data_IF_029553709698
#
_entry.id   IF_029553709698
#
_cell.length_a   1.000
_cell.length_b   1.000
_cell.length_c   1.000
_cell.angle_alpha   90.00
_cell.angle_beta   90.00
_cell.angle_gamma   90.00
#
_symmetry.space_group_name_H-M   'P 1'
#
loop_
_entity.id
_entity.type
_entity.pdbx_description
1 polymer ?
#
# COMPACT_ATOMS: atom_id res chain seq x y z
N UNK A 1 34.07 -11.30 -58.96
CA UNK A 1 35.07 -10.34 -59.22
C UNK A 1 35.23 -10.95 -57.13
N UNK A 2 36.08 -11.98 -57.00
CA UNK A 2 37.46 -11.89 -56.81
C UNK A 2 38.37 -10.50 -55.95
N UNK A 3 38.60 -10.78 -54.78
CA UNK A 3 40.04 -11.94 -54.50
C UNK A 3 40.47 -11.81 -52.64
N UNK A 4 40.74 -12.32 -52.41
CA UNK A 4 41.81 -12.89 -51.60
C UNK A 4 42.47 -12.72 -50.43
N UNK A 5 42.86 -13.54 -49.31
CA UNK A 5 43.56 -14.12 -48.59
C UNK A 5 44.95 -13.66 -47.83
N UNK A 6 45.08 -13.55 -46.91
CA UNK A 6 46.39 -14.08 -46.33
C UNK A 6 46.41 -14.34 -44.99
N UNK A 7 46.61 -15.87 -44.91
CA UNK A 7 46.94 -16.50 -43.54
C UNK A 7 48.42 -16.27 -42.87
N UNK A 8 48.57 -16.18 -41.77
CA UNK A 8 49.84 -16.62 -41.06
C UNK A 8 49.80 -17.05 -40.22
N UNK A 9 49.63 -17.69 -38.71
CA UNK A 9 50.29 -19.03 -38.61
C UNK A 9 51.51 -18.32 -38.23
N UNK A 10 51.61 -19.29 -36.63
CA UNK A 10 53.17 -19.56 -35.92
C UNK A 10 52.57 -20.04 -34.53
N UNK A 11 52.16 -21.91 -34.34
CA UNK A 11 53.41 -22.83 -33.70
C UNK A 11 53.20 -22.25 -32.20
N UNK A 12 52.42 -23.69 -31.52
CA UNK A 12 52.89 -24.21 -30.45
C UNK A 12 54.58 -24.53 -29.83
N UNK A 13 54.45 -24.51 -28.96
CA UNK A 13 55.15 -25.19 -27.68
C UNK A 13 54.79 -25.21 -26.32
N UNK A 14 54.57 -26.40 -25.55
CA UNK A 14 54.03 -26.49 -24.18
C UNK A 14 55.19 -26.25 -23.46
N UNK A 15 55.13 -26.24 -22.34
CA UNK A 15 56.01 -26.26 -21.50
C UNK A 15 55.23 -26.45 -19.37
N UNK A 16 55.34 -27.69 -19.47
CA UNK A 16 54.98 -28.17 -17.69
C UNK A 16 55.38 -27.69 -16.72
N UNK A 17 55.00 -27.05 -15.75
CA UNK A 17 55.19 -27.02 -14.36
C UNK A 17 54.40 -27.18 -13.55
N UNK A 18 54.57 -28.87 -12.74
CA UNK A 18 53.65 -28.99 -11.15
C UNK A 18 54.44 -27.78 -10.71
N UNK A 19 53.47 -27.40 -10.14
CA UNK A 19 53.77 -26.68 -8.53
C UNK A 19 52.41 -26.56 -8.13
N UNK A 20 52.49 -27.01 -7.03
CA UNK A 20 51.79 -27.51 -5.49
C UNK A 20 51.07 -26.33 -4.92
N UNK A 21 49.89 -25.79 -5.44
CA UNK A 21 48.92 -24.85 -4.63
C UNK A 21 49.00 -25.29 -3.34
N UNK A 22 49.59 -25.35 -2.30
CA UNK A 22 48.75 -25.53 -0.80
C UNK A 22 47.68 -24.28 -0.54
N UNK A 23 46.85 -24.67 -0.54
CA UNK A 23 45.40 -23.66 -0.30
C UNK A 23 46.00 -23.17 1.18
N UNK A 24 46.65 -21.68 1.51
CA UNK A 24 46.47 -21.65 2.95
C UNK A 24 44.96 -20.91 3.32
N UNK A 25 43.82 -21.74 3.73
CA UNK A 25 42.87 -21.24 4.59
C UNK A 25 43.28 -20.35 5.63
N UNK A 26 43.48 -19.18 5.49
CA UNK A 26 43.64 -18.04 6.52
C UNK A 26 42.19 -18.21 7.04
N UNK A 27 41.26 -18.19 8.18
CA UNK A 27 40.13 -17.94 8.52
C UNK A 27 40.26 -16.40 8.66
N UNK A 28 39.00 -16.05 7.74
CA UNK A 28 38.64 -14.57 7.78
C UNK A 28 38.15 -14.21 9.01
N UNK A 29 38.96 -13.16 9.87
CA UNK A 29 38.28 -12.66 11.02
C UNK A 29 37.70 -11.13 10.56
N UNK A 30 36.38 -11.70 10.52
CA UNK A 30 35.55 -10.58 10.99
C UNK A 30 35.18 -9.77 11.41
N UNK A 31 35.72 -8.47 11.63
CA UNK A 31 35.70 -7.26 12.20
C UNK A 31 34.89 -7.15 12.50
N UNK A 32 34.04 -6.67 13.64
CA UNK A 32 32.95 -6.25 14.16
C UNK A 32 32.79 -5.23 14.16
N UNK A 33 33.52 -4.51 13.86
CA UNK A 33 33.54 -2.95 13.28
C UNK A 33 32.71 -2.41 11.53
N UNK A 34 33.21 -3.80 11.13
CA UNK A 34 32.88 -3.60 9.74
C UNK A 34 31.44 -3.73 9.36
N UNK A 35 31.00 -4.92 10.25
CA UNK A 35 29.20 -5.57 10.14
C UNK A 35 28.89 -4.35 10.72
N UNK A 36 28.98 -3.70 11.78
CA UNK A 36 28.03 -2.34 11.87
C UNK A 36 28.41 -1.49 11.26
N UNK A 37 29.52 -1.51 10.47
CA UNK A 37 29.46 -0.35 9.30
C UNK A 37 28.38 -0.67 8.11
N UNK A 38 28.37 -2.09 7.98
CA UNK A 38 27.44 -2.68 6.92
C UNK A 38 26.56 -2.46 7.13
N UNK A 39 26.18 -2.96 8.38
CA UNK A 39 24.87 -2.60 9.10
C UNK A 39 24.27 -1.50 9.09
N UNK A 40 25.05 -0.30 9.16
CA UNK A 40 24.70 0.95 8.88
C UNK A 40 24.64 1.65 7.10
N UNK A 41 25.34 1.24 6.54
CA UNK A 41 25.41 1.60 5.43
C UNK A 41 24.42 0.56 4.16
N UNK A 42 24.13 -0.62 4.80
CA UNK A 42 22.60 -0.98 3.94
C UNK A 42 21.69 -0.24 4.55
N UNK A 43 21.30 0.71 5.11
CA UNK A 43 20.77 1.34 6.02
C UNK A 43 20.21 3.04 5.03
N UNK A 44 21.42 3.45 4.50
CA UNK A 44 21.77 4.27 3.74
C UNK A 44 21.50 4.52 2.36
N UNK A 45 20.74 3.87 1.86
CA UNK A 45 19.81 4.23 0.40
C UNK A 45 19.03 4.93 0.60
N UNK A 46 17.95 5.67 1.74
CA UNK A 46 17.08 5.64 1.66
C UNK A 46 17.51 7.66 2.27
N UNK A 47 18.35 7.87 1.86
CA UNK A 47 18.41 9.54 1.97
C UNK A 47 17.90 10.04 0.60
N UNK A 48 16.15 10.09 0.52
CA UNK A 48 15.56 10.96 -0.17
C UNK A 48 14.27 11.83 0.93
N UNK A 49 15.10 12.97 1.54
CA UNK A 49 14.10 14.06 1.70
C UNK A 49 13.88 13.84 3.36
N UNK A 50 14.48 13.62 3.98
CA UNK A 50 13.89 15.12 5.60
C UNK A 50 13.61 13.55 6.65
N UNK A 51 14.88 13.66 7.73
CA UNK A 51 14.56 13.35 9.14
C UNK A 51 14.04 11.21 9.41
N UNK A 52 15.03 10.59 8.84
CA UNK A 52 15.30 9.72 9.50
C UNK A 52 15.56 9.82 11.13
N UNK A 53 14.20 10.38 11.61
CA UNK A 53 14.21 9.91 13.43
C UNK A 53 14.01 8.22 13.67
N UNK A 54 14.87 8.01 13.96
CA UNK A 54 15.14 6.36 14.53
C UNK A 54 13.49 7.13 15.64
N UNK A 55 12.70 5.93 15.71
CA UNK A 55 11.24 6.61 16.91
C UNK A 55 12.01 6.08 17.87
N UNK A 56 12.03 6.86 18.71
CA UNK A 56 12.38 7.16 20.47
C UNK A 56 11.97 6.23 20.83
N UNK A 57 10.74 5.50 20.60
CA UNK A 57 10.08 4.64 21.14
C UNK A 57 9.96 3.20 20.45
N UNK A 58 10.90 2.98 19.84
CA UNK A 58 11.44 1.90 18.85
C UNK A 58 12.47 1.38 19.27
N UNK A 59 13.88 2.46 20.15
CA UNK A 59 14.76 2.28 20.37
C UNK A 59 14.44 1.37 21.76
N UNK A 60 13.54 1.63 22.64
CA UNK A 60 13.41 0.53 24.07
C UNK A 60 12.98 -0.82 23.91
N UNK A 61 12.23 -0.72 22.78
CA UNK A 61 11.15 -2.14 22.37
C UNK A 61 12.44 -3.04 21.90
N UNK A 62 13.38 -2.72 20.70
CA UNK A 62 14.86 -3.18 20.38
C UNK A 62 15.43 -3.88 21.16
N UNK A 63 15.83 -2.76 22.81
CA UNK A 63 16.37 -2.64 23.96
C UNK A 63 15.69 -3.62 24.85
N UNK A 64 14.84 -3.84 24.72
CA UNK A 64 14.04 -4.97 25.52
C UNK A 64 13.96 -6.22 25.19
N UNK A 65 13.70 -6.52 23.50
CA UNK A 65 14.10 -7.90 23.01
C UNK A 65 15.52 -8.29 22.64
N UNK A 66 16.56 -7.18 22.82
CA UNK A 66 17.99 -7.20 22.58
C UNK A 66 18.20 -8.26 24.18
N UNK A 67 17.50 -7.40 25.33
CA UNK A 67 17.79 -7.87 26.56
C UNK A 67 17.16 -9.16 27.20
N UNK A 68 16.00 -9.37 26.27
CA UNK A 68 15.33 -11.13 26.54
C UNK A 68 15.95 -11.80 25.99
N UNK A 69 16.86 -11.51 24.75
CA UNK A 69 17.72 -12.29 23.90
C UNK A 69 18.50 -13.01 24.37
N UNK A 70 19.50 -11.77 24.94
CA UNK A 70 20.64 -11.84 26.35
C UNK A 70 20.38 -12.66 27.34
N UNK A 71 19.15 -12.23 27.49
CA UNK A 71 18.83 -13.08 29.29
C UNK A 71 18.48 -14.72 28.67
N UNK A 72 17.81 -15.17 27.31
CA UNK A 72 17.34 -16.06 27.03
C UNK A 72 18.97 -17.47 26.82
N UNK A 73 20.07 -15.96 26.38
CA UNK A 73 21.33 -16.92 26.14
C UNK A 73 21.88 -17.17 27.64
N UNK A 74 21.61 -16.01 28.74
CA UNK A 74 22.20 -15.94 30.01
C UNK A 74 21.55 -17.59 31.14
N UNK A 75 20.53 -18.09 30.41
CA UNK A 75 19.94 -18.76 31.58
C UNK A 75 20.33 -20.70 31.28
N UNK A 76 21.69 -21.11 30.41
CA UNK A 76 22.37 -22.09 29.34
C UNK A 76 23.40 -22.24 30.77
N UNK A 77 23.87 -23.40 30.89
CA UNK A 77 24.92 -23.67 31.96
C UNK A 77 26.14 -22.95 32.29
N UNK A 78 26.41 -22.24 33.44
CA UNK A 78 27.81 -21.57 33.34
C UNK A 78 29.23 -22.67 32.91
N UNK A 79 29.31 -22.35 31.68
CA UNK A 79 30.58 -22.32 31.31
C UNK A 79 31.95 -21.71 31.84
N UNK A 80 32.37 -22.65 32.90
CA UNK A 80 33.50 -22.30 33.64
C UNK A 80 34.86 -21.92 32.41
N UNK A 81 35.16 -20.48 32.60
CA UNK A 81 36.10 -19.65 31.94
C UNK A 81 37.31 -20.17 32.18
N UNK A 82 37.91 -21.18 31.16
CA UNK A 82 39.28 -21.82 31.33
C UNK A 82 39.76 -20.83 30.35
N UNK A 83 41.14 -19.98 30.89
CA UNK A 83 41.53 -18.56 30.10
C UNK A 83 42.29 -19.50 29.15
N UNK A 84 42.12 -18.92 27.61
CA UNK A 84 42.96 -19.53 26.62
C UNK A 84 42.56 -19.43 25.31
N UNK A 85 41.34 -19.52 25.19
CA UNK A 85 40.76 -19.98 23.59
C UNK A 85 39.96 -18.93 23.33
N UNK A 86 40.57 -18.07 22.22
CA UNK A 86 39.74 -17.31 21.45
C UNK A 86 38.35 -17.52 20.86
N UNK A 87 37.23 -17.36 21.74
CA UNK A 87 36.16 -17.33 21.14
C UNK A 87 35.64 -17.31 19.71
N UNK A 88 35.72 -18.24 18.99
CA UNK A 88 34.74 -18.74 17.79
C UNK A 88 33.37 -18.24 18.03
N UNK A 89 32.76 -16.57 17.36
CA UNK A 89 31.71 -16.51 17.53
C UNK A 89 31.18 -17.95 16.50
N UNK A 90 29.96 -18.20 17.38
CA UNK A 90 29.21 -19.62 16.37
C UNK A 90 28.52 -19.24 15.07
N UNK A 91 28.98 -19.58 13.95
CA UNK A 91 28.32 -19.23 12.92
C UNK A 91 26.83 -19.20 12.64
N UNK A 92 26.54 -20.95 13.60
CA UNK A 92 25.14 -20.76 13.76
C UNK A 92 24.54 -19.98 14.38
N UNK A 93 25.20 -19.27 15.47
CA UNK A 93 24.42 -18.24 16.97
C UNK A 93 24.66 -16.60 15.97
N UNK A 94 25.43 -16.61 14.73
CA UNK A 94 25.66 -14.90 14.01
C UNK A 94 23.85 -15.03 12.51
N UNK A 95 24.04 -16.79 12.58
CA UNK A 95 23.19 -16.78 11.07
C UNK A 95 22.13 -16.49 11.89
N UNK A 96 21.67 -17.21 12.75
CA UNK A 96 20.14 -17.07 13.32
C UNK A 96 20.05 -15.77 13.96
N UNK A 97 20.80 -15.08 14.65
CA UNK A 97 21.06 -13.35 15.11
C UNK A 97 20.48 -12.69 13.57
N UNK A 98 20.97 -12.92 12.29
CA UNK A 98 20.83 -12.29 11.38
C UNK A 98 19.25 -12.66 11.15
N UNK A 99 18.84 -13.74 10.71
CA UNK A 99 17.95 -13.99 10.48
C UNK A 99 16.65 -13.77 11.31
N UNK A 100 17.11 -13.51 12.60
CA UNK A 100 16.02 -12.80 13.43
C UNK A 100 15.90 -11.23 12.94
N UNK A 101 16.82 -10.94 13.07
CA UNK A 101 17.19 -9.29 12.74
C UNK A 101 16.23 -9.09 11.04
N UNK A 102 16.30 -10.19 10.04
CA UNK A 102 16.01 -9.49 8.84
C UNK A 102 14.56 -9.55 9.00
N UNK A 103 13.96 -11.12 10.14
CA UNK A 103 12.22 -10.93 10.17
C UNK A 103 11.33 -10.10 10.71
N UNK A 104 12.81 -9.48 11.99
CA UNK A 104 11.64 -8.18 12.31
C UNK A 104 11.90 -6.92 11.56
N UNK A 105 12.77 -6.92 11.25
CA UNK A 105 12.63 -5.74 10.21
C UNK A 105 11.77 -5.87 8.89
N UNK A 106 11.70 -6.68 8.45
CA UNK A 106 10.63 -7.32 7.09
C UNK A 106 8.75 -6.78 7.91
N UNK A 107 8.83 -7.64 9.28
CA UNK A 107 7.31 -7.66 10.08
C UNK A 107 7.30 -5.93 10.34
N UNK A 108 8.32 -5.18 10.80
CA UNK A 108 8.05 -3.80 10.63
C UNK A 108 7.23 -2.88 9.60
N UNK A 109 8.44 -3.40 8.63
CA UNK A 109 8.54 -2.20 7.36
C UNK A 109 6.94 -2.80 6.76
N UNK A 110 6.30 -3.96 6.84
CA UNK A 110 4.63 -4.93 6.37
C UNK A 110 3.97 -3.95 7.51
N UNK A 111 4.09 -3.33 8.69
CA UNK A 111 3.13 -3.12 9.76
C UNK A 111 3.16 -1.30 9.44
N UNK A 112 4.55 -1.02 9.02
CA UNK A 112 4.51 0.26 8.93
C UNK A 112 3.38 0.84 7.69
N UNK A 113 3.11 0.47 6.56
CA UNK A 113 2.12 0.30 5.81
C UNK A 113 0.75 0.78 6.51
N UNK A 114 0.42 0.21 7.55
CA UNK A 114 -0.90 0.25 8.14
C UNK A 114 -1.04 1.07 9.48
N UNK A 115 0.11 1.89 9.99
CA UNK A 115 0.44 2.55 11.14
C UNK A 115 -0.04 3.95 10.59
N UNK A 116 -0.71 4.73 11.91
CA UNK A 116 -1.45 6.01 11.97
C UNK A 116 -0.34 7.01 11.64
N UNK A 117 0.24 8.53 10.93
CA UNK A 117 1.27 8.98 11.16
C UNK A 117 1.08 9.61 13.01
N UNK A 118 2.36 9.51 13.41
CA UNK A 118 2.47 9.66 15.08
C UNK A 118 2.42 11.28 14.80
N UNK A 119 1.21 11.82 15.80
CA UNK A 119 1.46 13.50 16.34
C UNK A 119 2.50 13.51 17.05
N UNK A 120 3.42 14.32 16.83
CA UNK A 120 4.39 14.97 17.54
C UNK A 120 3.74 16.16 18.17
N UNK A 121 4.41 15.29 20.31
CA UNK A 121 3.98 16.66 21.25
C UNK A 121 4.36 17.82 21.08
N UNK A 122 3.05 18.78 21.02
CA UNK A 122 2.72 19.63 20.70
C UNK A 122 3.81 20.43 22.10
N UNK A 123 4.68 21.63 21.74
CA UNK A 123 5.45 22.16 23.22
C UNK A 123 4.90 23.47 23.54
N UNK A 124 3.71 23.66 24.42
CA UNK A 124 2.70 24.33 24.88
C UNK A 124 3.72 25.49 25.23
N UNK A 125 2.56 26.72 24.65
CA UNK A 125 3.19 28.53 24.76
C UNK A 125 1.67 29.03 25.13
N UNK A 126 1.84 29.54 26.52
CA UNK A 126 0.16 29.97 26.66
C UNK A 126 -0.62 30.89 25.25
N UNK A 127 0.19 31.47 24.13
CA UNK A 127 -0.26 31.56 22.93
C UNK A 127 -0.40 30.62 22.14
N UNK A 128 0.01 29.91 22.27
CA UNK A 128 -0.58 28.23 21.29
C UNK A 128 -1.74 27.65 21.91
N UNK A 129 -1.41 27.60 23.33
CA UNK A 129 -3.01 27.14 23.96
C UNK A 129 -4.47 28.11 23.93
N UNK A 130 -4.27 29.35 23.87
CA UNK A 130 -5.27 30.40 23.19
C UNK A 130 -5.53 29.55 21.96
N UNK A 131 -4.78 29.76 20.70
CA UNK A 131 -5.38 29.46 19.30
C UNK A 131 -5.88 27.77 19.60
N UNK A 132 -5.50 27.18 19.75
CA UNK A 132 -5.74 25.64 20.30
C UNK A 132 -7.05 25.49 20.70
N UNK A 133 -7.52 26.52 22.17
CA UNK A 133 -8.68 26.61 22.74
C UNK A 133 -9.74 27.39 21.75
N UNK A 134 -9.41 28.28 21.06
CA UNK A 134 -10.15 29.17 20.31
C UNK A 134 -10.73 28.04 18.82
N UNK A 135 -9.56 27.24 18.58
CA UNK A 135 -9.57 26.45 17.09
C UNK A 135 -10.66 25.19 17.50
N UNK A 136 -10.79 24.96 18.80
CA UNK A 136 -11.34 23.82 19.65
C UNK A 136 -12.76 24.29 19.63
N UNK A 137 -13.32 25.52 20.25
CA UNK A 137 -14.33 25.81 20.05
C UNK A 137 -15.07 26.35 18.52
N UNK A 138 -14.33 27.07 17.70
CA UNK A 138 -14.75 26.86 16.65
C UNK A 138 -15.02 25.76 15.69
N UNK A 139 -13.85 24.68 15.56
CA UNK A 139 -14.63 23.38 15.30
C UNK A 139 -15.28 22.47 15.81
N UNK A 140 -16.14 22.70 17.23
CA UNK A 140 -17.08 21.61 17.91
C UNK A 140 -17.87 22.56 18.27
N UNK A 141 -18.13 23.76 18.25
CA UNK A 141 -19.03 24.69 18.32
C UNK A 141 -19.88 24.85 16.45
N UNK A 142 -19.12 25.27 16.34
CA UNK A 142 -19.47 25.97 15.08
C UNK A 142 -19.46 24.89 13.33
N UNK A 143 -18.30 24.31 13.13
CA UNK A 143 -18.08 23.42 12.43
C UNK A 143 -19.39 22.39 12.34
N UNK A 144 -18.21 21.75 13.30
CA UNK A 144 -19.29 20.26 13.76
C UNK A 144 -20.98 20.35 13.47
N UNK A 145 -21.33 21.09 14.43
CA UNK A 145 -23.05 21.19 13.70
C UNK A 145 -23.34 21.03 12.38
N UNK A 146 -22.91 22.10 11.66
CA UNK A 146 -23.37 22.73 10.32
C UNK A 146 -22.71 20.93 9.25
N UNK A 147 -21.75 20.78 9.63
CA UNK A 147 -21.27 19.35 8.96
C UNK A 147 -21.87 18.39 9.23
N UNK A 148 -22.25 17.62 10.54
CA UNK A 148 -23.33 16.87 10.71
C UNK A 148 -24.59 17.36 10.09
N UNK A 149 -24.99 18.21 10.18
CA UNK A 149 -26.49 19.06 9.48
C UNK A 149 -26.28 18.57 7.82
N UNK A 150 -25.27 18.51 7.17
CA UNK A 150 -24.67 18.95 5.97
C UNK A 150 -24.89 16.88 5.50
N UNK A 151 -24.07 16.66 6.40
CA UNK A 151 -24.25 14.86 6.06
C UNK A 151 -25.33 14.44 6.33
N UNK A 152 -26.72 15.03 7.24
CA UNK A 152 -27.62 14.40 7.40
C UNK A 152 -28.78 14.78 6.49
N UNK A 153 -28.84 15.98 6.07
CA UNK A 153 -29.27 16.73 5.05
C UNK A 153 -28.98 15.01 3.71
N UNK A 154 -27.71 15.57 3.43
CA UNK A 154 -27.63 14.72 2.15
C UNK A 154 -28.17 13.14 2.21
N UNK A 155 -28.02 12.40 3.28
CA UNK A 155 -28.65 10.84 3.73
C UNK A 155 -29.73 11.34 3.44
N UNK A 156 -30.67 12.01 3.73
CA UNK A 156 -31.92 12.50 3.58
C UNK A 156 -32.25 12.76 2.34
N UNK A 157 -31.79 13.43 1.75
CA UNK A 157 -31.74 13.93 0.06
C UNK A 157 -31.41 12.65 -0.74
N UNK A 158 -30.25 12.01 -0.79
CA UNK A 158 -29.89 10.69 -1.54
C UNK A 158 -31.07 9.82 -1.44
N UNK A 159 -31.69 9.52 0.04
CA UNK A 159 -32.50 8.50 0.28
C UNK A 159 -33.87 8.36 -0.23
N UNK A 160 -34.26 9.99 -0.19
CA UNK A 160 -35.82 10.31 -0.23
C UNK A 160 -35.78 10.81 -1.85
N UNK A 161 -34.90 11.08 -2.32
CA UNK A 161 -34.87 11.33 -3.65
C UNK A 161 -34.77 10.18 -4.43
N UNK A 162 -33.82 9.09 -3.88
CA UNK A 162 -33.84 7.87 -5.02
C UNK A 162 -34.48 7.11 -5.07
N UNK A 163 -35.68 6.53 -3.63
CA UNK A 163 -36.73 6.45 -3.72
C UNK A 163 -37.93 7.10 -4.35
N UNK A 164 -37.93 8.33 -4.16
CA UNK A 164 -39.24 9.31 -5.24
C UNK A 164 -39.08 8.81 -6.78
N UNK A 165 -37.96 9.06 -6.97
CA UNK A 165 -37.64 8.54 -8.18
C UNK A 165 -38.13 7.48 -8.99
N UNK A 166 -37.76 6.24 -7.62
CA UNK A 166 -38.09 5.22 -7.98
C UNK A 166 -39.35 4.65 -8.10
N UNK A 167 -40.35 5.66 -7.20
CA UNK A 167 -41.97 5.31 -6.92
C UNK A 167 -42.59 6.99 -8.69
N UNK A 168 -42.25 7.40 -9.15
CA UNK A 168 -42.50 8.50 -9.48
C UNK A 168 -42.22 9.13 -10.89
N UNK A 169 -41.59 7.55 -10.97
CA UNK A 169 -40.63 7.46 -12.77
C UNK A 169 -40.82 6.15 -13.19
N UNK A 170 -41.92 6.17 -14.40
CA UNK A 170 -41.68 4.94 -14.68
C UNK A 170 -40.48 4.44 -15.70
N UNK A 171 -40.30 5.59 -16.80
CA UNK A 171 -38.98 4.91 -17.76
C UNK A 171 -37.61 4.81 -16.40
N UNK A 172 -37.17 3.76 -16.55
CA UNK A 172 -36.04 3.28 -15.86
C UNK A 172 -34.57 3.83 -16.48
N UNK A 173 -34.61 4.34 -17.93
CA UNK A 173 -33.44 5.14 -18.07
C UNK A 173 -33.38 5.81 -17.60
N UNK A 174 -34.54 6.72 -17.44
CA UNK A 174 -34.95 8.14 -16.77
C UNK A 174 -34.86 8.29 -15.69
N UNK A 175 -35.24 6.75 -15.04
CA UNK A 175 -35.02 6.98 -13.23
C UNK A 175 -33.46 7.27 -12.88
N UNK A 176 -32.99 6.00 -13.96
CA UNK A 176 -31.43 5.99 -13.51
C UNK A 176 -30.66 7.44 -13.88
N UNK A 177 -31.02 8.00 -14.64
CA UNK A 177 -30.18 9.43 -15.20
C UNK A 177 -30.62 10.10 -14.09
N UNK A 178 -32.27 10.43 -12.86
CA UNK A 178 -32.03 11.17 -12.30
C UNK A 178 -31.44 10.55 -10.83
N UNK A 179 -31.27 9.50 -10.56
CA UNK A 179 -30.89 9.59 -9.42
C UNK A 179 -29.13 9.28 -9.49
N UNK A 180 -28.58 8.72 -10.78
CA UNK A 180 -27.13 9.09 -11.09
C UNK A 180 -26.56 11.03 -10.29
N UNK A 181 -27.75 11.78 -10.97
CA UNK A 181 -27.55 13.20 -10.99
C UNK A 181 -27.53 13.76 -9.35
N UNK A 182 -28.98 12.66 -8.39
CA UNK A 182 -28.96 13.23 -6.85
C UNK A 182 -27.75 12.35 -6.14
N UNK A 183 -27.08 11.39 -6.74
CA UNK A 183 -25.84 11.02 -6.55
C UNK A 183 -24.51 11.61 -6.39
N UNK A 184 -24.57 12.32 -7.81
CA UNK A 184 -23.58 13.40 -7.82
C UNK A 184 -23.65 14.40 -6.92
N UNK A 185 -25.00 14.91 -6.58
CA UNK A 185 -24.78 15.84 -5.41
C UNK A 185 -24.45 15.43 -3.99
N UNK A 186 -25.11 14.21 -3.89
CA UNK A 186 -24.48 13.36 -2.85
C UNK A 186 -23.29 13.23 -2.72
N UNK A 187 -22.49 13.06 -3.34
CA UNK A 187 -20.45 13.20 -3.07
C UNK A 187 -20.27 14.55 -3.17
N UNK A 188 -21.02 15.52 -3.64
CA UNK A 188 -20.14 16.81 -3.21
C UNK A 188 -21.01 17.56 -1.89
N UNK A 189 -21.82 16.97 -1.35
CA UNK A 189 -22.28 17.64 -0.36
C UNK A 189 -21.17 16.63 0.74
N UNK A 190 -21.34 15.49 0.48
CA UNK A 190 -20.08 14.69 1.41
C UNK A 190 -19.55 14.98 1.78
N UNK A 191 -18.31 15.70 0.09
CA UNK A 191 -17.21 16.79 0.81
C UNK A 191 -17.41 17.63 1.33
N UNK A 192 -18.09 18.29 0.74
CA UNK A 192 -18.57 19.90 1.70
C UNK A 192 -18.89 19.52 3.22
N UNK A 193 -19.21 18.41 3.69
CA UNK A 193 -19.60 17.74 4.96
C UNK A 193 -18.42 17.58 5.92
N UNK A 194 -17.38 17.25 4.91
CA UNK A 194 -16.42 16.79 5.82
C UNK A 194 -14.98 17.64 5.51
N UNK A 195 -15.12 18.92 4.44
CA UNK A 195 -14.62 19.61 4.40
C UNK A 195 -13.76 19.69 3.64
N UNK A 196 -13.91 18.57 2.62
CA UNK A 196 -12.67 18.40 1.68
C UNK A 196 -12.27 19.40 0.23
N UNK A 197 -11.87 19.73 -0.04
CA UNK A 197 -10.81 20.22 -1.30
C UNK A 197 -10.32 19.02 -2.09
N UNK A 198 -10.96 18.93 -3.59
CA UNK A 198 -10.37 18.21 -4.11
C UNK A 198 -9.68 18.78 -5.18
N UNK A 199 -8.47 18.55 -5.83
CA UNK A 199 -7.39 19.38 -6.69
C UNK A 199 -7.20 18.15 -7.73
N UNK A 200 -7.87 18.46 -8.69
CA UNK A 200 -7.70 17.28 -10.14
C UNK A 200 -6.44 17.87 -11.14
N UNK A 201 -5.30 17.25 -11.34
CA UNK A 201 -4.28 17.40 -12.31
C UNK A 201 -4.52 16.09 -13.47
N UNK A 202 -4.32 16.46 -14.62
CA UNK A 202 -4.37 16.03 -15.82
C UNK A 202 -5.36 16.04 -16.68
N UNK A 203 -5.48 15.05 -17.55
CA UNK A 203 -7.02 14.61 -18.10
C UNK A 203 -7.50 13.84 -17.64
N UNK A 204 -9.22 14.18 -17.63
CA UNK A 204 -9.62 12.66 -17.55
C UNK A 204 -10.14 12.18 -18.60
N UNK A 205 -9.52 10.74 -18.77
CA UNK A 205 -10.10 10.03 -19.50
C UNK A 205 -11.53 9.69 -20.23
N UNK A 206 -11.67 9.67 -21.38
CA UNK A 206 -13.15 9.40 -21.87
C UNK A 206 -13.60 7.92 -21.86
N UNK A 207 -14.73 7.37 -21.30
CA UNK A 207 -15.50 6.73 -21.15
C UNK A 207 -15.89 5.95 -22.18
N UNK A 208 -14.97 4.34 -22.29
CA UNK A 208 -15.13 3.94 -23.42
C UNK A 208 -15.32 2.34 -23.27
N UNK A 209 -15.78 1.77 -23.71
CA UNK A 209 -15.51 0.06 -23.67
C UNK A 209 -14.35 -0.35 -24.16
N UNK A 210 -13.94 -1.18 -23.48
CA UNK A 210 -12.48 -2.29 -22.84
C UNK A 210 -11.23 -1.37 -21.86
N UNK A 211 -12.17 -0.05 -21.67
CA UNK A 211 -11.56 0.84 -20.06
C UNK A 211 -11.43 0.38 -18.88
N UNK A 212 -10.44 0.34 -17.72
CA UNK A 212 -11.09 -0.03 -16.55
C UNK A 212 -9.94 1.16 -15.78
N UNK A 213 -10.58 1.68 -14.97
CA UNK A 213 -9.83 2.61 -13.91
C UNK A 213 -9.45 1.97 -12.45
N UNK A 214 -7.81 2.16 -12.43
CA UNK A 214 -7.37 1.54 -11.36
C UNK A 214 -6.94 3.21 -9.88
N UNK A 215 -6.90 2.88 -8.91
CA UNK A 215 -6.57 3.45 -8.01
C UNK A 215 -5.67 2.90 -6.83
N UNK A 216 -4.86 3.63 -6.32
CA UNK A 216 -4.54 3.67 -5.03
C UNK A 216 -5.36 3.83 -3.93
N UNK A 217 -5.13 2.92 -2.78
CA UNK A 217 -6.53 2.98 -1.62
C UNK A 217 -6.28 3.65 -0.30
N UNK A 218 -6.13 4.64 0.19
CA UNK A 218 -6.22 4.55 1.50
C UNK A 218 -7.11 4.98 2.83
N UNK A 219 -8.38 5.46 1.75
CA UNK A 219 -9.70 5.38 2.79
C UNK A 219 -11.01 5.14 2.03
N UNK A 220 -11.92 4.78 2.79
CA UNK A 220 -13.38 5.02 2.28
C UNK A 220 -13.82 5.93 1.31
N UNK A 221 -12.89 6.81 1.87
CA UNK A 221 -13.76 8.60 1.12
C UNK A 221 -13.35 8.38 -0.57
N UNK A 222 -12.13 7.70 -0.74
CA UNK A 222 -11.52 7.52 -2.10
C UNK A 222 -12.39 7.40 -3.00
N UNK A 223 -13.25 6.29 -2.98
CA UNK A 223 -14.48 5.93 -3.88
C UNK A 223 -15.65 7.25 -3.92
N UNK A 224 -15.91 8.11 -2.59
CA UNK A 224 -16.61 9.20 -2.79
C UNK A 224 -15.49 10.47 -3.51
N UNK A 225 -14.63 10.93 -3.21
CA UNK A 225 -13.96 11.80 -3.92
C UNK A 225 -13.79 11.34 -5.31
N UNK A 226 -13.43 10.06 -5.89
CA UNK A 226 -13.25 9.92 -7.15
C UNK A 226 -14.67 10.36 -8.11
N UNK A 227 -16.05 9.83 -7.36
CA UNK A 227 -17.17 9.59 -7.88
C UNK A 227 -17.79 11.24 -8.15
N UNK A 228 -17.02 12.29 -7.05
CA UNK A 228 -17.70 13.76 -7.06
C UNK A 228 -17.31 14.24 -8.35
N UNK A 229 -15.87 13.71 -9.25
CA UNK A 229 -15.45 14.55 -10.39
C UNK A 229 -15.46 13.51 -11.15
N UNK A 230 -15.92 12.13 -11.42
CA UNK A 230 -16.62 11.18 -12.89
C UNK A 230 -16.95 10.23 -11.90
N UNK A 231 -18.65 9.78 -12.49
CA UNK A 231 -19.24 8.83 -11.77
C UNK A 231 -18.20 7.34 -11.75
N UNK A 232 -18.01 6.49 -11.31
CA UNK A 232 -17.59 5.32 -11.26
C UNK A 232 -18.65 3.79 -10.52
N UNK A 233 -18.88 3.07 -11.75
CA UNK A 233 -19.53 1.60 -10.49
C UNK A 233 -17.92 1.26 -9.62
N UNK A 234 -18.17 1.15 -8.78
CA UNK A 234 -17.41 0.44 -7.89
C UNK A 234 -17.55 -1.26 -8.04
N UNK A 235 -15.82 -1.64 -7.45
CA UNK A 235 -15.75 -2.80 -7.60
C UNK A 235 -15.62 -2.90 -6.08
N UNK A 236 -16.28 -3.75 -5.23
CA UNK A 236 -16.28 -3.85 -3.88
C UNK A 236 -16.57 -5.48 -2.95
N UNK A 237 -16.45 -5.13 -1.65
CA UNK A 237 -17.09 -6.47 -0.33
C UNK A 237 -18.72 -6.00 -0.35
N UNK A 238 -19.27 -7.25 -1.08
CA UNK A 238 -20.99 -6.68 -0.35
C UNK A 238 -21.03 -6.98 1.34
N UNK A 239 -21.58 -5.80 1.79
CA UNK A 239 -22.00 -5.44 3.19
C UNK A 239 -23.47 -6.32 3.72
N UNK A 240 -23.26 -5.90 4.74
CA UNK A 240 -24.95 -6.68 5.58
C UNK A 240 -25.60 -5.80 6.27
N UNK A 241 -26.99 -5.32 6.70
CA UNK A 241 -27.61 -3.94 7.59
C UNK A 241 -27.89 -2.82 6.81
N UNK A 242 -27.66 -1.88 7.36
CA UNK A 242 -27.86 -0.79 6.96
C UNK A 242 -27.14 -0.30 5.37
N UNK A 243 -25.65 -0.38 5.87
CA UNK A 243 -24.75 -0.46 4.89
C UNK A 243 -24.82 -1.09 3.44
N UNK A 244 -25.59 -2.59 3.56
CA UNK A 244 -26.08 -3.27 2.59
C UNK A 244 -27.06 -2.54 1.91
N UNK A 245 -28.41 -2.20 2.43
CA UNK A 245 -28.81 -1.40 1.88
C UNK A 245 -29.31 0.09 1.12
N UNK A 246 -27.51 0.96 1.61
CA UNK A 246 -27.27 2.19 0.94
C UNK A 246 -26.32 1.30 -0.37
N UNK A 247 -25.64 0.48 -0.54
CA UNK A 247 -25.19 -0.51 -1.58
C UNK A 247 -26.14 -0.72 -2.59
N UNK A 248 -27.15 -1.06 -2.23
CA UNK A 248 -28.51 -1.79 -3.09
C UNK A 248 -29.31 -0.40 -3.67
N UNK A 249 -29.55 0.39 -2.54
CA UNK A 249 -30.64 1.09 -3.30
C UNK A 249 -29.70 2.26 -3.49
N UNK A 250 -28.91 3.44 -3.03
CA UNK A 250 -28.48 4.23 -3.31
C UNK A 250 -27.45 4.60 -4.61
N UNK A 251 -26.87 3.39 -4.39
CA UNK A 251 -25.41 3.09 -5.24
C UNK A 251 -25.59 2.01 -6.62
N UNK A 252 -27.05 0.64 -6.81
CA UNK A 252 -27.72 0.34 -7.61
C UNK A 252 -27.82 1.54 -8.97
N UNK A 253 -27.98 2.28 -9.10
CA UNK A 253 -28.23 3.26 -10.72
C UNK A 253 -26.68 3.43 -10.95
N UNK A 254 -25.48 3.21 -10.22
CA UNK A 254 -24.17 2.75 -10.94
C UNK A 254 -23.44 1.54 -11.36
N UNK A 255 -24.56 0.76 -11.11
CA UNK A 255 -24.25 -0.96 -11.06
C UNK A 255 -23.26 -1.59 -10.87
N UNK A 256 -22.74 -1.37 -9.42
CA UNK A 256 -21.49 -1.71 -8.71
C UNK A 256 -21.41 -3.11 -9.00
N UNK A 257 -20.28 -3.16 -8.69
CA UNK A 257 -19.63 -5.08 -8.55
C UNK A 257 -19.74 -5.50 -7.03
N UNK A 258 -20.67 -5.99 -6.16
CA UNK A 258 -20.34 -6.87 -4.89
C UNK A 258 -20.02 -8.07 -5.14
N UNK A 259 -19.24 -8.66 -4.52
CA UNK A 259 -18.81 -10.05 -4.03
C UNK A 259 -18.23 -9.90 -2.90
N UNK A 260 -18.50 -11.23 -1.96
CA UNK A 260 -17.60 -11.81 -0.46
C UNK A 260 -16.66 -12.28 -1.09
N UNK A 261 -15.73 -11.66 -0.34
CA UNK A 261 -13.70 -12.49 -0.15
C UNK A 261 -13.50 -13.60 0.16
N UNK A 262 -14.31 -14.08 1.24
CA UNK A 262 -14.19 -15.23 1.37
C UNK A 262 -14.89 -16.67 0.71
N UNK A 263 -15.98 -16.10 -0.68
CA UNK A 263 -16.47 -17.21 -1.86
C UNK A 263 -15.21 -17.12 -2.45
N UNK A 264 -15.14 -18.23 -3.29
CA UNK A 264 -13.76 -18.81 -4.30
C UNK A 264 -14.92 -18.59 -5.13
N UNK A 265 -16.29 -19.21 -5.33
CA UNK A 265 -17.26 -19.11 -6.37
C UNK A 265 -17.65 -17.34 -6.80
N UNK A 266 -18.02 -16.68 -5.58
CA UNK A 266 -18.31 -15.42 -5.72
C UNK A 266 -17.03 -14.82 -6.66
N UNK A 267 -15.89 -14.67 -5.95
CA UNK A 267 -15.20 -13.94 -6.52
C UNK A 267 -15.06 -14.29 -7.97
N UNK A 268 -15.12 -15.57 -8.57
CA UNK A 268 -15.10 -16.19 -10.12
C UNK A 268 -16.12 -15.64 -10.84
N UNK A 269 -17.15 -15.33 -10.29
CA UNK A 269 -18.92 -15.06 -10.69
C UNK A 269 -17.99 -13.16 -11.06
N UNK A 270 -18.00 -12.46 -10.04
CA UNK A 270 -17.36 -11.71 -9.76
C UNK A 270 -16.21 -10.84 -11.07
N UNK A 271 -15.58 -11.36 -11.01
CA UNK A 271 -14.40 -11.87 -12.21
C UNK A 271 -14.97 -11.74 -13.35
N UNK A 272 -15.96 -12.90 -14.04
CA UNK A 272 -17.11 -12.38 -15.13
C UNK A 272 -17.70 -11.55 -15.36
N UNK A 273 -18.03 -11.16 -14.33
CA UNK A 273 -18.91 -10.13 -14.22
C UNK A 273 -18.38 -8.66 -14.75
N UNK A 274 -17.35 -8.27 -13.47
CA UNK A 274 -16.35 -7.01 -14.04
C UNK A 274 -15.96 -7.29 -15.82
N UNK A 275 -15.15 -8.38 -16.17
CA UNK A 275 -14.90 -8.88 -17.58
C UNK A 275 -16.51 -8.39 -18.44
N UNK A 276 -17.23 -8.64 -18.52
CA UNK A 276 -18.52 -8.64 -19.26
C UNK A 276 -19.10 -7.09 -19.19
N UNK A 277 -18.65 -6.49 -17.92
CA UNK A 277 -19.09 -5.20 -17.76
C UNK A 277 -17.59 -4.04 -18.46
N UNK A 278 -16.65 -4.56 -18.31
CA UNK A 278 -15.68 -3.62 -19.58
C UNK A 278 -16.11 -3.88 -20.80
N UNK A 279 -16.81 -4.33 -21.47
CA UNK A 279 -16.49 -4.84 -22.67
C UNK A 279 -18.22 -4.08 -23.14
N UNK A 280 -18.99 -4.38 -22.23
CA UNK A 280 -20.48 -3.32 -22.91
C UNK A 280 -20.16 -2.35 -23.31
N UNK A 281 -20.56 -1.57 -24.35
CA UNK A 281 -20.50 -0.80 -25.05
C UNK A 281 -21.65 -0.17 -24.60
N UNK A 282 -22.77 -0.90 -23.99
CA UNK A 282 -24.12 0.42 -23.33
C UNK A 282 -23.69 1.21 -21.77
N UNK A 283 -22.60 0.56 -21.56
CA UNK A 283 -22.13 0.87 -20.09
C UNK A 283 -21.32 2.29 -19.80
N UNK A 284 -22.67 3.33 -19.72
CA UNK A 284 -22.39 4.36 -19.16
C UNK A 284 -21.34 5.03 -18.42
N UNK A 285 -21.23 4.17 -16.91
CA UNK A 285 -20.35 4.13 -15.83
C UNK A 285 -19.36 3.56 -15.84
N UNK A 286 -18.05 3.74 -15.63
CA UNK A 286 -16.99 2.86 -15.60
C UNK A 286 -16.27 2.21 -14.91
N UNK A 287 -16.05 1.18 -14.91
CA UNK A 287 -15.59 0.66 -13.37
C UNK A 287 -14.49 1.10 -12.90
N UNK A 288 -14.43 1.45 -11.49
CA UNK A 288 -13.39 1.56 -10.39
C UNK A 288 -12.71 0.42 -9.59
N UNK A 289 -11.73 -0.03 -9.88
CA UNK A 289 -11.19 -0.69 -8.99
C UNK A 289 -10.13 -0.44 -7.96
N UNK A 290 -9.42 -0.65 -6.71
CA UNK A 290 -8.66 -0.28 -5.86
C UNK A 290 -7.80 -2.26 -6.08
N UNK A 291 -6.66 -2.37 -6.57
CA UNK A 291 -5.94 -3.57 -6.89
C UNK A 291 -5.30 -4.00 -5.91
N UNK A 292 -5.19 -2.83 -4.21
CA UNK A 292 -4.22 -2.92 -3.17
C UNK A 292 -4.84 -4.19 -2.28
N UNK A 293 -6.85 -3.78 -2.62
CA UNK A 293 -7.64 -4.83 -1.84
C UNK A 293 -7.56 -4.63 -0.53
N UNK A 294 -6.90 -3.47 -0.64
CA UNK A 294 -7.11 -3.15 1.52
C UNK A 294 -6.66 -1.89 1.75
N UNK A 295 -7.22 -0.79 2.45
CA UNK A 295 -6.70 0.73 2.92
C UNK A 295 -5.13 0.47 3.73
N UNK A 296 -4.71 1.54 2.77
CA UNK A 296 -3.14 1.38 3.10
C UNK A 296 -2.99 2.82 3.61
N UNK A 297 -1.59 3.18 4.42
CA UNK A 297 -1.90 4.37 4.81
C UNK A 297 -1.26 5.50 3.26
N UNK A 298 -1.50 7.02 3.89
CA UNK A 298 -1.33 7.98 2.74
C UNK A 298 0.09 8.20 2.43
N UNK A 299 1.25 6.74 3.01
CA UNK A 299 2.91 7.43 2.57
C UNK A 299 3.01 6.23 1.72
N UNK A 300 2.38 4.96 1.45
CA UNK A 300 3.05 3.56 0.80
C UNK A 300 1.76 3.35 -0.14
N UNK A 301 1.99 2.60 -1.24
CA UNK A 301 1.94 1.57 -2.02
C UNK A 301 2.04 0.44 -1.90
N UNK A 302 1.10 -0.26 -1.55
CA UNK A 302 1.41 -1.99 -2.03
C UNK A 302 1.27 -2.06 -3.27
N UNK A 303 1.38 -3.86 -3.05
CA UNK A 303 1.02 -5.02 -4.57
C UNK A 303 0.16 -4.74 -5.17
N UNK A 304 -0.05 -4.84 -6.31
CA UNK A 304 -1.64 -4.67 -7.21
C UNK A 304 -1.87 -6.02 -6.91
N UNK A 305 -3.26 -6.52 -7.02
CA UNK A 305 -3.72 -7.87 -7.36
C UNK A 305 -3.75 -7.79 -8.95
N UNK A 306 -3.21 -8.79 -9.27
CA UNK A 306 -3.44 -9.07 -10.84
C UNK A 306 -5.08 -9.10 -11.49
N UNK A 307 -5.86 -9.44 -10.62
CA UNK A 307 -7.18 -9.88 -11.29
C UNK A 307 -7.64 -8.82 -12.20
N UNK A 308 -7.51 -7.28 -12.17
CA UNK A 308 -7.88 -6.63 -13.43
C UNK A 308 -7.12 -6.24 -14.36
N UNK A 309 -5.67 -6.50 -14.29
CA UNK A 309 -4.76 -7.01 -15.19
C UNK A 309 -4.71 -7.98 -16.59
N UNK A 310 -5.39 -8.76 -15.82
CA UNK A 310 -5.41 -10.27 -16.69
C UNK A 310 -6.40 -9.71 -17.58
N UNK A 311 -7.54 -8.97 -17.58
CA UNK A 311 -8.36 -9.02 -18.42
C UNK A 311 -8.33 -7.99 -19.84
N UNK A 312 -7.45 -7.88 -19.71
CA UNK A 312 -6.81 -7.73 -21.18
C UNK A 312 -7.66 -6.02 -22.12
N UNK A 313 -7.85 -5.30 -20.60
CA UNK A 313 -8.40 -3.99 -20.80
C UNK A 313 -7.35 -3.08 -20.85
N UNK A 314 -7.87 -1.83 -21.36
CA UNK A 314 -6.74 -0.90 -20.99
C UNK A 314 -6.61 -0.12 -20.05
N UNK A 315 -5.89 0.00 -19.00
CA UNK A 315 -6.21 0.35 -17.77
C UNK A 315 -5.84 2.45 -17.72
N UNK A 316 -6.56 2.54 -16.64
CA UNK A 316 -6.71 4.25 -16.85
C UNK A 316 -6.32 4.45 -15.23
N UNK A 317 -4.47 4.40 -15.31
CA UNK A 317 -4.43 4.72 -13.80
C UNK A 317 -5.22 6.17 -12.82
N UNK A 318 -5.44 6.20 -11.59
CA UNK A 318 -5.49 7.18 -10.94
C UNK A 318 -4.61 7.36 -9.64
N UNK A 319 -3.93 8.58 -9.42
CA UNK A 319 -3.25 8.41 -8.19
C UNK A 319 -3.75 9.20 -7.34
N UNK A 320 -3.90 9.32 -5.57
CA UNK A 320 -4.54 10.22 -4.89
C UNK A 320 -3.67 10.24 -4.08
N UNK A 321 -3.72 11.20 -3.17
CA UNK A 321 -2.83 11.63 -2.31
C UNK A 321 -3.55 12.83 -1.62
N UNK A 322 -3.58 12.59 -0.12
CA UNK A 322 -4.00 13.57 0.99
C UNK A 322 -2.78 13.83 1.25
N UNK A 323 -3.28 16.01 1.47
CA UNK A 323 -2.34 16.37 2.20
C UNK A 323 -2.65 16.35 3.52
N UNK A 324 -1.47 16.12 4.76
CA UNK A 324 -1.46 15.96 5.83
C UNK A 324 -0.92 16.90 6.87
N UNK A 325 -0.50 18.15 5.95
CA UNK A 325 -0.18 19.47 6.66
C UNK A 325 -1.21 20.06 7.93
N UNK A 326 -2.71 19.88 7.28
CA UNK A 326 -4.32 20.25 7.91
C UNK A 326 -4.65 19.23 8.71
N UNK A 327 -4.76 18.18 8.49
CA UNK A 327 -5.40 16.68 9.00
C UNK A 327 -4.27 15.45 8.49
N UNK A 328 -4.05 15.02 9.75
CA UNK A 328 -3.73 13.83 9.75
C UNK A 328 -4.35 12.58 9.99
N UNK A 329 -5.85 12.57 9.56
CA UNK A 329 -6.76 11.85 9.55
C UNK A 329 -7.38 11.36 8.16
N UNK A 330 -6.79 11.48 7.21
CA UNK A 330 -6.96 10.56 6.25
C UNK A 330 -7.28 9.33 6.08
N UNK A 331 -5.97 8.63 6.54
CA UNK A 331 -6.01 7.42 6.61
C UNK A 331 -7.08 6.49 7.51
N UNK A 332 -8.27 5.41 7.27
CA UNK A 332 -8.77 4.52 7.84
C UNK A 332 -8.00 3.14 8.39
N UNK A 333 -8.03 3.48 9.60
CA UNK A 333 -7.44 1.72 10.17
C UNK A 333 -9.23 0.96 11.13
N UNK A 334 -9.72 -0.05 10.52
CA UNK A 334 -10.52 -0.24 11.26
C UNK A 334 -10.03 -0.96 12.49
N UNK A 335 -8.38 -1.73 12.61
CA UNK A 335 -8.18 -1.97 13.74
C UNK A 335 -8.11 -0.92 14.93
N UNK A 336 -7.38 0.41 14.79
CA UNK A 336 -7.35 1.35 15.45
C UNK A 336 -8.37 2.36 15.99
N UNK A 337 -9.64 2.47 14.95
CA UNK A 337 -10.21 3.47 14.88
C UNK A 337 -11.70 2.75 14.31
N UNK A 338 -13.23 3.06 15.14
CA UNK A 338 -14.26 2.64 14.79
C UNK A 338 -14.48 3.48 13.89
N UNK A 339 -15.47 3.23 12.99
CA UNK A 339 -16.04 4.05 11.47
C UNK A 339 -16.66 5.48 12.44
N UNK A 340 -17.69 5.43 13.02
CA UNK A 340 -18.13 6.60 13.87
C UNK A 340 -16.70 7.89 14.41
N UNK A 341 -15.76 6.97 14.88
CA UNK A 341 -14.75 7.76 15.39
C UNK A 341 -14.03 8.17 14.31
N UNK A 342 -13.99 7.86 13.50
CA UNK A 342 -13.46 8.18 12.01
C UNK A 342 -13.73 9.14 10.94
N UNK A 343 -14.87 9.23 10.89
CA UNK A 343 -16.22 10.27 10.42
C UNK A 343 -16.07 11.64 11.34
N UNK A 344 -16.24 11.24 13.00
CA UNK A 344 -16.29 12.49 13.77
C UNK A 344 -14.78 13.02 13.66
N UNK A 345 -13.16 12.36 13.44
CA UNK A 345 -12.40 12.80 13.40
C UNK A 345 -12.41 13.81 12.10
N UNK A 346 -12.87 13.14 11.08
CA UNK A 346 -12.78 14.14 9.27
C UNK A 346 -14.42 15.29 9.55
N UNK A 347 -15.27 15.28 9.96
CA UNK A 347 -16.40 16.22 10.75
C UNK A 347 -15.37 17.39 11.75
N UNK A 348 -14.63 17.39 12.28
CA UNK A 348 -13.79 17.89 13.24
C UNK A 348 -12.35 18.57 12.74
N UNK A 349 -11.76 17.78 11.32
CA UNK A 349 -10.70 18.53 11.00
C UNK A 349 -11.19 20.01 10.29
N UNK A 350 -10.03 20.86 10.78
CA UNK A 350 -10.33 21.78 9.67
C UNK A 350 -10.33 21.89 8.24
N UNK A 351 -9.40 21.06 7.67
CA UNK A 351 -9.59 21.13 5.79
C UNK A 351 -9.41 19.78 5.89
N UNK A 352 -9.77 18.79 4.28
CA UNK A 352 -9.11 18.10 4.27
C UNK A 352 -8.66 18.13 2.69
N UNK A 353 -7.53 18.32 2.19
CA UNK A 353 -7.13 18.30 0.78
C UNK A 353 -6.79 17.09 -0.02
N UNK A 354 -7.18 17.17 -0.86
CA UNK A 354 -7.32 15.85 -1.69
C UNK A 354 -6.73 16.18 -3.47
N UNK A 355 -5.33 15.37 -3.69
CA UNK A 355 -4.70 15.36 -4.72
C UNK A 355 -5.12 14.35 -5.62
N UNK A 356 -5.49 14.61 -6.65
CA UNK A 356 -6.02 13.49 -7.90
C UNK A 356 -5.18 13.24 -9.14
N UNK A 357 -4.75 12.68 -9.71
CA UNK A 357 -4.26 12.78 -10.51
C UNK A 357 -4.41 11.37 -11.41
N UNK A 358 -4.64 12.16 -12.80
CA UNK A 358 -5.32 11.06 -13.71
C UNK A 358 -4.10 10.96 -15.00
N UNK A 359 -3.76 9.52 -14.70
CA UNK A 359 -2.64 9.13 -15.35
C UNK A 359 -2.94 9.03 -16.88
N UNK A 360 -2.26 9.27 -18.12
CA UNK A 360 -2.51 8.39 -19.47
C UNK A 360 -2.53 6.98 -19.28
N UNK A 361 -3.99 6.91 -19.91
CA UNK A 361 -4.54 5.63 -20.02
C UNK A 361 -2.95 4.27 -20.63
N UNK A 362 -3.06 2.96 -20.12
CA UNK A 362 -1.69 2.27 -20.84
C UNK A 362 -2.23 0.73 -20.67
N UNK A 363 -1.77 0.21 -21.65
CA UNK A 363 -2.65 -1.52 -22.02
C UNK A 363 -1.16 -2.60 -21.97
N UNK A 364 -1.35 -3.52 -21.44
CA UNK A 364 0.18 -4.53 -21.60
C UNK A 364 0.87 -4.54 -22.57
N UNK A 365 2.28 -4.35 -22.56
CA UNK A 365 3.15 -4.76 -23.08
C UNK A 365 3.01 -5.99 -24.26
N UNK A 366 3.91 -6.20 -25.08
CA UNK A 366 4.21 -7.56 -25.28
C UNK A 366 5.38 -7.64 -24.80
N UNK A 367 5.05 -9.48 -24.29
CA UNK A 367 5.99 -10.32 -23.61
C UNK A 367 5.41 -9.55 -22.23
N UNK A 368 5.07 -8.57 -21.65
CA UNK A 368 4.52 -8.16 -20.14
C UNK A 368 3.82 -9.74 -19.56
N UNK A 369 4.28 -10.20 -18.44
CA UNK A 369 3.26 -10.61 -17.49
C UNK A 369 2.04 -9.81 -16.82
N UNK A 370 0.75 -10.34 -16.60
CA UNK A 370 -0.28 -9.15 -15.65
C UNK A 370 0.58 -8.40 -14.85
N UNK A 371 1.63 -9.09 -14.00
CA UNK A 371 1.85 -9.38 -12.71
C UNK A 371 2.94 -8.02 -12.77
N UNK A 372 3.71 -8.22 -14.20
CA UNK A 372 4.64 -7.24 -14.32
C UNK A 372 3.90 -5.68 -14.42
N UNK A 373 2.86 -6.04 -15.41
CA UNK A 373 1.79 -4.97 -15.89
C UNK A 373 1.34 -4.28 -14.43
N UNK A 374 0.83 -5.01 -13.48
CA UNK A 374 0.34 -4.53 -12.21
C UNK A 374 1.36 -3.99 -11.57
N UNK A 375 2.71 -4.53 -11.76
CA UNK A 375 3.76 -3.54 -10.99
C UNK A 375 3.89 -2.44 -11.31
N UNK A 376 4.29 -2.48 -12.77
CA UNK A 376 4.45 -0.91 -13.39
C UNK A 376 3.04 -0.18 -13.95
N UNK A 377 2.07 -0.10 -13.53
CA UNK A 377 0.80 0.94 -13.41
C UNK A 377 0.92 1.25 -11.99
N UNK A 378 1.42 -0.04 -10.95
CA UNK A 378 1.92 0.56 -9.73
C UNK A 378 2.86 1.57 -9.08
N UNK A 379 3.74 1.66 -9.81
CA UNK A 379 5.26 2.57 -9.53
C UNK A 379 4.69 3.64 -10.68
N UNK A 380 3.92 3.99 -11.73
CA UNK A 380 3.06 5.28 -12.15
C UNK A 380 2.40 5.65 -11.53
N UNK A 381 1.37 5.08 -10.84
CA UNK A 381 0.44 5.69 -9.61
C UNK A 381 1.55 6.33 -8.35
N UNK A 382 2.94 5.72 -7.73
CA UNK A 382 3.75 5.91 -6.94
C UNK A 382 4.65 7.28 -7.71
N UNK A 383 5.14 7.35 -8.67
CA UNK A 383 5.48 7.90 -9.00
C UNK A 383 5.05 9.64 -9.15
N UNK A 384 3.57 9.40 -9.41
CA UNK A 384 2.57 10.77 -9.70
C UNK A 384 2.58 11.17 -8.22
N UNK A 385 1.89 10.22 -7.24
CA UNK A 385 1.20 10.67 -5.45
C UNK A 385 2.74 10.87 -4.44
N UNK A 386 4.20 10.90 -5.13
CA UNK A 386 4.98 10.77 -4.15
C UNK A 386 4.84 9.39 -2.96
N UNK A 387 4.32 8.12 -3.56
CA UNK A 387 4.05 7.13 -2.46
C UNK A 387 5.49 6.04 -2.80
N UNK A 388 5.48 5.69 -1.55
CA UNK A 388 6.15 4.75 -1.48
C UNK A 388 6.25 3.05 -1.77
N UNK A 389 6.81 2.48 -2.95
CA UNK A 389 6.18 1.29 -3.52
C UNK A 389 7.09 0.33 -2.01
N UNK A 390 5.94 -0.74 -1.72
CA UNK A 390 6.19 -1.95 -1.00
C UNK A 390 5.60 -2.79 -1.76
N UNK A 391 6.35 -4.23 -1.60
CA UNK A 391 6.32 -5.42 -2.46
C UNK A 391 4.92 -6.26 -1.47
N UNK A 392 4.52 -5.43 -0.35
CA UNK A 392 3.80 -6.30 0.52
C UNK A 392 2.34 -6.67 -0.37
N UNK A 393 1.70 -7.97 -0.01
CA UNK A 393 0.32 -8.38 -0.20
C UNK A 393 -0.21 -7.66 0.99
N UNK A 394 -1.50 -7.11 0.32
CA UNK A 394 -2.59 -6.46 1.62
C UNK A 394 -3.30 -7.55 1.82
N UNK A 395 -3.60 -8.84 1.65
CA UNK A 395 -4.42 -9.80 1.95
C UNK A 395 -3.09 -10.43 3.20
N UNK A 396 -2.49 -10.20 3.60
CA UNK A 396 -1.48 -10.81 4.81
C UNK A 396 -1.84 -9.51 6.18
N UNK A 397 -2.86 -8.80 6.33
CA UNK A 397 -3.07 -7.81 6.66
C UNK A 397 -4.35 -9.07 7.69
N UNK A 398 -4.86 -9.49 6.96
CA UNK A 398 -6.28 -10.48 7.41
C UNK A 398 -5.83 -11.94 8.06
N UNK A 399 -4.48 -12.59 7.71
CA UNK A 399 -4.23 -13.44 7.22
C UNK A 399 -2.88 -14.20 7.63
N UNK A 400 -2.73 -14.88 8.29
CA UNK A 400 -1.16 -15.32 8.80
C UNK A 400 -0.20 -15.79 7.32
N UNK A 401 0.80 -14.57 7.38
CA UNK A 401 1.70 -14.87 6.27
C UNK A 401 2.11 -17.02 5.75
N UNK A 402 1.82 -17.06 4.94
CA UNK A 402 2.72 -18.64 4.70
C UNK A 402 4.26 -18.42 5.01
N UNK A 403 4.61 -19.95 5.47
CA UNK A 403 5.65 -20.17 5.67
C UNK A 403 6.50 -20.15 4.23
N UNK A 404 6.18 -20.07 3.14
CA UNK A 404 6.76 -19.98 1.70
C UNK A 404 7.08 -18.45 1.50
N UNK A 405 5.86 -17.51 1.88
CA UNK A 405 6.00 -15.78 1.60
C UNK A 405 6.95 -15.58 2.60
N UNK A 406 7.60 -15.74 3.79
CA UNK A 406 7.97 -15.66 5.14
C UNK A 406 9.71 -16.03 4.18
N UNK A 407 9.90 -17.38 3.95
CA UNK A 407 11.31 -17.40 3.26
C UNK A 407 11.24 -16.85 2.18
N UNK A 408 10.56 -16.59 1.25
CA UNK A 408 10.67 -15.74 -0.07
C UNK A 408 11.53 -14.40 0.07
N UNK A 409 10.41 -13.45 1.26
CA UNK A 409 10.95 -12.44 1.42
C UNK A 409 12.40 -12.71 2.59
N UNK A 410 12.47 -13.37 3.30
CA UNK A 410 13.86 -13.29 3.65
C UNK A 410 14.75 -13.71 2.64
N UNK A 411 15.09 -14.16 1.96
CA UNK A 411 15.88 -14.46 0.56
C UNK A 411 16.05 -12.99 -0.09
N UNK A 412 14.72 -12.72 -0.03
CA UNK A 412 14.87 -11.03 -1.04
C UNK A 412 15.81 -10.25 0.01
N UNK A 413 15.54 -10.02 1.61
CA UNK A 413 16.08 -8.84 2.15
C UNK A 413 17.56 -9.72 2.22
N UNK A 414 17.86 -10.95 2.60
CA UNK A 414 19.17 -11.47 2.25
C UNK A 414 20.01 -11.16 1.21
N UNK A 415 19.66 -11.06 -0.22
CA UNK A 415 20.06 -10.76 -1.60
C UNK A 415 20.10 -9.12 -1.40
N UNK A 416 19.10 -8.39 -0.53
CA UNK A 416 19.38 -7.15 -0.81
C UNK A 416 20.52 -6.78 0.37
N UNK A 417 21.17 -7.79 1.39
CA UNK A 417 21.88 -7.14 2.20
C UNK A 417 23.10 -7.64 1.81
N UNK A 418 23.40 -8.10 0.61
CA UNK A 418 24.75 -8.33 0.01
C UNK A 418 24.84 -10.21 -0.66
N UNK A 419 23.99 -11.30 0.60
CA UNK A 419 24.38 -12.86 0.46
C UNK A 419 23.82 -12.81 -1.03
N UNK A 420 24.88 -14.26 -1.52
CA UNK A 420 24.64 -14.77 -2.57
C UNK A 420 23.59 -16.27 -2.39
N UNK A 421 22.85 -16.55 -3.08
CA UNK A 421 21.85 -17.55 -3.30
C UNK A 421 22.54 -18.57 -2.38
N UNK A 422 23.72 -19.00 -2.63
CA UNK A 422 24.06 -20.09 -2.18
C UNK A 422 24.12 -20.04 -0.53
N UNK A 423 25.06 -18.99 -0.10
CA UNK A 423 24.95 -18.61 1.48
C UNK A 423 23.31 -18.61 1.94
N UNK A 424 22.71 -17.53 0.98
CA UNK A 424 21.35 -17.90 1.70
C UNK A 424 20.39 -19.21 1.96
N UNK A 425 20.48 -20.26 0.80
CA UNK A 425 19.86 -21.41 1.11
C UNK A 425 20.91 -22.20 1.99
N UNK A 426 22.37 -22.59 2.75
CA UNK A 426 22.52 -23.28 3.58
C UNK A 426 22.08 -22.29 5.47
N UNK A 427 21.73 -20.77 4.95
CA UNK A 427 21.19 -19.76 6.02
C UNK A 427 19.52 -20.34 6.42
N UNK A 428 18.91 -21.00 5.14
CA UNK A 428 17.34 -21.78 5.54
C UNK A 428 17.09 -23.02 5.99
N UNK A 429 18.08 -23.83 5.23
CA UNK A 429 17.90 -25.23 5.14
C UNK A 429 18.53 -25.72 6.40
N UNK A 430 19.41 -24.89 7.51
CA UNK A 430 19.44 -25.42 8.64
C UNK A 430 18.65 -24.84 9.91
#
# INVERSE_FOLDING_TARGET
MERQDTENGLRSQPLSDDSEYKENHSPMTVDTHTMSSALMLALEPYQYGTDFILNRNSIPRLQKQLDQLIGRTASKPRLSLRTGQKKYMDIELMSSLVLDSVQAVASDSFWECFERPYSRPWNWTFPLWVTWATGCIIRYCILLPVRAFLFLFMLVFCLFGTLLTSVLVPSKRLQTHIQRRILKIGYQLTLLSIGAIVLVHGSIPHTQSGRIYVANHTTIMDAIVLSSIKQFAIVGQKYSGLLGVIEERILGCLDPVWFNRSDRTERTEAAAKIKNRIYDEEAKVPLLLFPEGVLVNNRFIIMFKKGAFELGAEICPIAIKYNETLSSHAYWSSRDVSFYRYLFDLMTNWILIVDVWFLPPTSIQDGETPEEFAERVKLNIARAARLIPRPWDGYLKYTKATKSMHRNRKTELLHQIGFSQKEIDQMISG
#
